data_IF_575623708301
#
_entry.id   IF_575623708301
#
_cell.length_a   1.000
_cell.length_b   1.000
_cell.length_c   1.000
_cell.angle_alpha   90.00
_cell.angle_beta   90.00
_cell.angle_gamma   90.00
#
_symmetry.space_group_name_H-M   'P 1'
#
loop_
_entity.id
_entity.type
_entity.pdbx_description
1 polymer ?
#
# COMPACT_ATOMS: atom_id res chain seq x y z
N UNK A 1 -35.32 -20.46 51.73
CA UNK A 1 -34.69 -21.18 50.84
C UNK A 1 -34.89 -20.60 49.50
N UNK A 2 -36.23 -20.63 49.31
CA UNK A 2 -36.73 -20.61 47.88
C UNK A 2 -36.16 -18.90 47.39
N UNK A 3 -36.28 -17.84 48.32
CA UNK A 3 -36.14 -16.38 48.00
C UNK A 3 -34.93 -16.55 47.53
N UNK A 4 -33.44 -17.16 47.58
CA UNK A 4 -32.02 -17.34 47.66
C UNK A 4 -32.08 -18.40 46.20
N UNK A 5 -32.88 -18.87 45.88
CA UNK A 5 -32.88 -19.51 44.64
C UNK A 5 -33.47 -18.77 43.38
N UNK A 6 -34.31 -17.89 43.91
CA UNK A 6 -35.19 -16.85 42.66
C UNK A 6 -34.18 -15.85 42.90
N UNK A 7 -33.61 -15.38 43.34
CA UNK A 7 -32.16 -14.10 43.07
C UNK A 7 -31.61 -14.65 42.34
N UNK A 8 -30.80 -15.52 43.00
CA UNK A 8 -30.13 -16.30 41.93
C UNK A 8 -30.23 -16.60 40.54
N UNK A 9 -31.47 -17.36 40.50
CA UNK A 9 -32.05 -17.18 38.34
C UNK A 9 -32.09 -16.11 38.16
N UNK A 10 -32.56 -15.01 38.41
CA UNK A 10 -32.50 -14.08 37.96
C UNK A 10 -31.25 -12.85 37.78
N UNK A 11 -30.39 -12.88 38.58
CA UNK A 11 -28.67 -12.81 38.07
C UNK A 11 -27.91 -13.84 36.96
N UNK A 12 -28.46 -14.72 37.32
CA UNK A 12 -27.95 -15.74 36.00
C UNK A 12 -28.47 -15.34 35.00
N UNK A 13 -29.97 -15.07 34.86
CA UNK A 13 -30.38 -14.39 33.76
C UNK A 13 -30.00 -13.13 33.02
N UNK A 14 -29.38 -11.77 34.08
CA UNK A 14 -29.07 -10.71 33.85
C UNK A 14 -28.24 -11.16 33.42
N UNK A 15 -27.37 -12.04 33.58
CA UNK A 15 -26.26 -12.27 33.11
C UNK A 15 -25.51 -12.50 32.00
N UNK A 16 -26.78 -13.90 31.84
CA UNK A 16 -26.85 -14.13 30.30
C UNK A 16 -27.31 -13.24 28.99
N UNK A 17 -28.66 -12.18 29.20
CA UNK A 17 -29.09 -11.09 28.64
C UNK A 17 -27.45 -9.99 28.57
N UNK A 18 -27.04 -9.84 29.56
CA UNK A 18 -25.66 -9.23 29.25
C UNK A 18 -24.79 -9.78 28.65
N UNK A 19 -24.10 -10.75 28.13
CA UNK A 19 -23.27 -11.43 27.32
C UNK A 19 -23.97 -11.38 26.13
N UNK A 20 -25.31 -11.92 26.07
CA UNK A 20 -25.93 -12.08 24.80
C UNK A 20 -26.01 -10.42 24.42
N UNK A 21 -26.14 -9.46 24.94
CA UNK A 21 -25.61 -7.83 24.32
C UNK A 21 -24.93 -7.62 24.24
N UNK A 22 -23.70 -8.18 25.00
CA UNK A 22 -21.96 -7.67 24.91
C UNK A 22 -21.91 -8.65 22.76
N UNK A 23 -22.12 -9.65 23.57
CA UNK A 23 -21.65 -10.55 22.24
C UNK A 23 -22.36 -9.84 20.45
N UNK A 24 -24.01 -9.27 20.38
CA UNK A 24 -24.63 -8.78 19.69
C UNK A 24 -23.54 -7.93 19.56
N UNK A 25 -23.64 -6.60 20.28
CA UNK A 25 -23.02 -5.51 19.96
C UNK A 25 -21.32 -5.61 19.78
N UNK A 26 -20.96 -6.63 19.75
CA UNK A 26 -19.74 -6.61 19.33
C UNK A 26 -19.31 -7.13 17.82
N UNK A 27 -20.40 -8.32 17.42
CA UNK A 27 -20.55 -8.72 16.40
C UNK A 27 -20.96 -7.83 15.24
N UNK A 28 -21.92 -7.05 15.57
CA UNK A 28 -22.57 -6.01 14.66
C UNK A 28 -21.63 -4.82 14.47
N UNK A 29 -20.83 -4.33 15.37
CA UNK A 29 -19.53 -3.10 15.22
C UNK A 29 -18.83 -3.99 14.29
N UNK A 30 -18.11 -5.26 14.63
CA UNK A 30 -17.25 -5.77 14.11
C UNK A 30 -17.81 -6.43 12.31
N UNK A 31 -18.79 -6.60 12.27
CA UNK A 31 -18.86 -6.73 10.44
C UNK A 31 -19.41 -5.50 9.88
N UNK A 32 -19.49 -4.45 9.86
CA UNK A 32 -19.77 -3.37 9.09
C UNK A 32 -18.23 -3.02 9.23
N UNK A 33 -17.68 -3.24 10.11
CA UNK A 33 -16.37 -3.23 9.91
C UNK A 33 -15.33 -3.47 8.96
N UNK A 34 -15.52 -4.82 9.31
CA UNK A 34 -14.50 -5.87 8.42
C UNK A 34 -14.91 -5.36 7.01
N UNK A 35 -16.29 -5.09 6.20
CA UNK A 35 -16.75 -4.85 5.06
C UNK A 35 -15.99 -3.50 4.84
N UNK A 36 -15.65 -2.25 5.77
CA UNK A 36 -15.05 -1.06 5.56
C UNK A 36 -13.40 -1.09 5.21
N UNK A 37 -13.13 -2.30 5.88
CA UNK A 37 -10.92 -2.39 5.70
C UNK A 37 -11.73 -2.94 4.50
N UNK A 38 -11.99 -3.74 4.28
CA UNK A 38 -12.16 -5.16 2.85
C UNK A 38 -12.42 -3.87 1.97
N UNK A 39 -13.11 -3.21 1.82
CA UNK A 39 -13.20 -2.39 1.04
C UNK A 39 -12.30 -1.33 0.80
N UNK A 40 -11.85 -0.59 2.03
CA UNK A 40 -10.23 0.06 1.46
C UNK A 40 -9.14 -1.09 1.10
N UNK A 41 -9.28 -1.90 2.06
CA UNK A 41 -8.17 -2.92 0.79
C UNK A 41 -8.22 -2.86 -0.42
N UNK A 42 -9.26 -3.56 -0.73
CA UNK A 42 -9.73 -4.27 -2.21
C UNK A 42 -9.39 -2.68 -3.60
N UNK A 43 -9.81 -1.40 -3.15
CA UNK A 43 -9.48 -0.28 -3.44
C UNK A 43 -7.68 -0.02 -3.82
N UNK A 44 -7.16 -0.50 -2.60
CA UNK A 44 -5.30 -0.73 -2.56
C UNK A 44 -5.14 -1.22 -3.30
N UNK A 45 -5.74 -2.53 -3.35
CA UNK A 45 -5.80 -3.98 -4.41
C UNK A 45 -5.63 -3.40 -6.17
N UNK A 46 -6.70 -3.05 -6.53
CA UNK A 46 -6.56 -2.48 -7.50
C UNK A 46 -6.18 -1.13 -8.10
N UNK A 47 -5.70 0.07 -7.09
CA UNK A 47 -4.75 0.63 -7.30
C UNK A 47 -3.15 0.44 -7.67
N UNK A 48 -3.14 -0.02 -7.23
CA UNK A 48 -1.48 -0.62 -7.10
C UNK A 48 -1.33 -2.17 -8.57
N UNK A 49 -2.69 -2.63 -8.56
CA UNK A 49 -2.73 -3.37 -9.89
C UNK A 49 -2.87 -2.87 -10.94
N UNK A 50 -3.39 -1.64 -11.13
CA UNK A 50 -3.24 -0.60 -12.35
C UNK A 50 -1.91 0.67 -12.54
N UNK A 51 -1.41 0.30 -11.26
CA UNK A 51 0.28 1.08 -10.94
C UNK A 51 1.25 0.06 -11.74
N UNK A 52 1.08 -1.45 -11.19
CA UNK A 52 2.14 -2.37 -11.93
C UNK A 52 2.08 -2.66 -13.64
N UNK A 53 0.70 -2.69 -13.85
CA UNK A 53 0.41 -2.69 -15.37
C UNK A 53 0.91 -1.22 -16.22
N UNK A 54 0.48 0.25 -16.08
CA UNK A 54 0.96 0.80 -16.28
C UNK A 54 2.82 0.88 -16.05
N UNK A 55 3.57 0.99 -15.09
CA UNK A 55 5.16 0.62 -15.04
C UNK A 55 5.62 -0.58 -15.73
N UNK A 56 4.92 -1.58 -15.91
CA UNK A 56 5.12 -3.00 -16.91
C UNK A 56 5.17 -2.33 -18.37
N UNK A 57 3.89 -1.56 -18.76
CA UNK A 57 4.02 -0.80 -20.01
C UNK A 57 4.80 -0.20 -20.24
N UNK A 58 5.57 1.00 -19.63
CA UNK A 58 6.24 1.94 -19.47
C UNK A 58 7.53 1.27 -19.77
N UNK A 59 8.12 0.18 -18.80
CA UNK A 59 9.29 -0.62 -19.20
C UNK A 59 9.11 -1.11 -20.42
N UNK A 60 8.75 -1.69 -20.81
CA UNK A 60 8.62 -2.27 -21.99
C UNK A 60 8.63 -1.31 -23.30
N UNK A 61 8.04 -0.27 -23.24
CA UNK A 61 8.29 0.57 -24.63
C UNK A 61 9.40 1.58 -24.13
N UNK A 62 9.84 2.02 -23.01
CA UNK A 62 11.07 2.19 -22.58
C UNK A 62 12.18 1.37 -23.59
N UNK A 63 12.29 0.29 -22.88
CA UNK A 63 13.06 -0.77 -23.48
C UNK A 63 13.47 -0.86 -24.99
N UNK A 64 12.50 -0.55 -25.68
CA UNK A 64 12.43 -1.00 -26.82
C UNK A 64 12.48 0.68 -27.52
N UNK A 65 12.29 1.44 -27.34
CA UNK A 65 12.69 3.17 -27.55
C UNK A 65 14.36 3.06 -27.46
N UNK A 66 14.67 2.47 -26.05
CA UNK A 66 16.19 2.97 -25.87
C UNK A 66 16.83 1.78 -26.92
N UNK A 67 16.82 0.21 -27.08
CA UNK A 67 16.82 -0.27 -27.93
C UNK A 67 16.91 0.13 -29.34
N UNK A 68 16.28 1.19 -29.89
CA UNK A 68 15.74 1.80 -31.63
C UNK A 68 16.49 2.42 -31.63
N UNK A 69 17.10 3.52 -30.67
CA UNK A 69 17.85 4.65 -30.28
C UNK A 69 19.65 4.37 -30.22
N UNK A 70 19.51 2.73 -30.49
CA UNK A 70 20.47 2.40 -29.97
C UNK A 70 21.45 2.70 -28.87
N UNK A 71 21.00 3.59 -27.47
CA UNK A 71 21.67 3.91 -26.47
C UNK A 71 22.14 2.17 -25.80
N UNK A 72 23.34 2.86 -25.12
CA UNK A 72 24.37 1.73 -24.32
C UNK A 72 23.59 1.13 -23.10
N UNK A 73 23.72 -0.77 -23.54
CA UNK A 73 23.01 -1.45 -23.14
C UNK A 73 22.90 -1.69 -21.46
N UNK A 74 24.01 -1.14 -21.08
CA UNK A 74 24.15 -1.19 -19.63
C UNK A 74 22.96 -0.28 -18.98
N UNK A 75 22.52 0.88 -19.60
CA UNK A 75 21.95 1.90 -19.23
C UNK A 75 20.83 1.48 -19.32
N UNK A 76 20.21 1.06 -20.32
CA UNK A 76 19.12 0.31 -20.47
C UNK A 76 18.76 -0.93 -19.49
N UNK A 77 20.37 -1.68 -18.76
CA UNK A 77 20.00 -2.90 -17.87
C UNK A 77 19.23 -2.11 -16.59
N UNK A 78 20.37 -0.84 -16.23
CA UNK A 78 20.19 -0.24 -14.79
C UNK A 78 18.71 0.76 -14.79
N UNK A 79 17.89 0.95 -16.51
CA UNK A 79 16.73 1.54 -16.30
C UNK A 79 15.47 0.02 -16.02
N UNK A 80 15.88 -0.98 -16.53
CA UNK A 80 15.17 -2.25 -16.38
C UNK A 80 14.94 -2.53 -15.00
N UNK A 81 16.61 -2.66 -14.57
CA UNK A 81 16.30 -2.86 -12.91
C UNK A 81 15.47 -2.02 -11.94
N UNK A 82 15.52 -0.21 -12.63
CA UNK A 82 15.00 0.50 -11.62
C UNK A 82 13.39 0.48 -11.57
N UNK A 83 13.16 -0.11 -13.00
CA UNK A 83 11.19 -0.22 -13.27
C UNK A 83 10.86 -1.96 -12.88
N UNK A 84 12.07 -2.59 -12.99
CA UNK A 84 11.78 -4.00 -11.97
C UNK A 84 11.43 -4.14 -10.76
N UNK A 85 12.07 -3.07 -10.01
CA UNK A 85 12.09 -2.98 -8.85
C UNK A 85 10.77 -2.26 -8.00
N UNK A 86 10.24 -1.05 -9.10
CA UNK A 86 8.64 -0.97 -8.61
C UNK A 86 8.17 -1.59 -9.00
N UNK A 87 8.16 -2.34 -9.87
CA UNK A 87 6.80 -3.37 -10.70
C UNK A 87 6.81 -4.86 -9.49
N UNK A 88 8.18 -5.22 -8.85
CA UNK A 88 8.20 -5.92 -7.76
C UNK A 88 7.37 -5.14 -6.43
N UNK A 89 7.98 -4.04 -6.13
CA UNK A 89 7.49 -3.97 -4.98
C UNK A 89 5.47 -3.54 -5.10
N UNK A 90 4.91 -3.53 -6.34
CA UNK A 90 3.64 -3.30 -6.75
C UNK A 90 3.13 -4.20 -6.24
N UNK A 91 4.01 -5.62 -6.66
CA UNK A 91 2.92 -7.18 -6.80
C UNK A 91 3.20 -7.50 -5.48
N UNK A 92 4.34 -7.38 -4.55
CA UNK A 92 4.16 -7.75 -3.30
C UNK A 92 3.36 -6.88 -2.51
N UNK A 93 3.32 -5.97 -2.56
CA UNK A 93 1.69 -4.52 -1.64
C UNK A 93 0.46 -5.99 -2.16
N UNK A 94 0.49 -6.09 -3.40
CA UNK A 94 -0.64 -6.62 -4.35
C UNK A 94 -1.23 -8.00 -3.31
N UNK A 95 0.03 -8.81 -3.51
CA UNK A 95 0.15 -10.28 -2.65
C UNK A 95 -0.02 -10.21 -1.07
N UNK A 96 0.70 -8.84 -0.45
CA UNK A 96 0.02 -8.92 0.79
C UNK A 96 -1.35 -8.19 1.63
N UNK A 97 -1.58 -7.11 0.51
CA UNK A 97 -3.61 -6.98 0.83
C UNK A 97 -4.19 -8.17 0.09
N UNK A 98 -3.73 -8.90 -0.82
CA UNK A 98 -5.10 -10.27 -0.65
C UNK A 98 -4.82 -11.38 0.28
N UNK A 99 -3.90 -11.58 0.99
CA UNK A 99 -2.82 -12.44 1.58
C UNK A 99 -3.63 -12.38 2.99
N UNK A 100 -4.02 -10.88 3.32
CA UNK A 100 -4.46 -10.44 4.34
C UNK A 100 -5.86 -10.60 4.97
N UNK A 101 -5.59 -11.02 6.58
CA UNK A 101 -6.98 -11.89 6.92
C UNK A 101 -7.72 -11.06 7.47
N UNK A 102 -8.21 -10.35 7.00
CA UNK A 102 -9.13 -9.14 7.63
C UNK A 102 -9.85 -9.90 9.05
N UNK A 103 -10.26 -11.19 9.60
CA UNK A 103 -11.18 -11.50 10.24
C UNK A 103 -10.56 -12.14 11.18
N UNK A 104 -9.38 -11.89 12.02
CA UNK A 104 -8.17 -11.78 12.68
C UNK A 104 -7.35 -10.75 13.21
N UNK A 105 -7.35 -10.89 14.27
CA UNK A 105 -6.29 -9.78 15.11
C UNK A 105 -4.97 -10.12 14.10
N UNK A 106 -4.32 -10.89 14.31
CA UNK A 106 -3.12 -11.21 13.88
C UNK A 106 -3.39 -10.68 12.61
N UNK A 107 -4.03 -11.35 11.54
CA UNK A 107 -3.86 -10.41 10.12
C UNK A 107 -4.08 -9.44 10.34
N UNK A 108 -5.08 -8.39 11.25
CA UNK A 108 -5.12 -6.87 11.20
C UNK A 108 -3.51 -6.17 11.42
N UNK A 109 -3.08 -6.94 12.39
CA UNK A 109 -1.23 -6.58 12.97
C UNK A 109 -1.19 -7.12 11.96
N UNK A 110 -0.54 -7.74 10.97
CA UNK A 110 0.36 -8.15 10.12
C UNK A 110 -0.10 -6.89 8.54
N UNK A 111 -1.07 -6.96 8.31
CA UNK A 111 -1.56 -6.02 7.72
C UNK A 111 -1.32 -4.55 7.81
N UNK A 112 -1.67 -4.47 8.88
CA UNK A 112 -0.89 -3.07 9.22
C UNK A 112 0.55 -2.44 9.20
N UNK A 113 1.32 -3.43 9.79
CA UNK A 113 2.31 -3.73 9.73
C UNK A 113 3.34 -3.38 8.05
N UNK A 114 3.03 -4.24 7.38
CA UNK A 114 2.77 -4.73 5.93
C UNK A 114 2.36 -2.93 5.36
N UNK A 115 1.51 -2.32 5.73
CA UNK A 115 0.96 -0.94 5.17
C UNK A 115 2.24 -0.15 5.44
N UNK A 116 2.26 0.04 6.82
CA UNK A 116 3.28 1.45 7.31
C UNK A 116 4.62 1.17 6.78
N UNK A 117 4.92 0.14 6.51
CA UNK A 117 6.32 -0.65 5.78
C UNK A 117 6.45 -0.27 3.96
N UNK A 118 5.15 -0.64 3.71
CA UNK A 118 4.66 0.18 2.05
C UNK A 118 4.57 1.40 2.00
N UNK A 119 4.28 2.47 2.67
CA UNK A 119 4.24 3.85 2.46
C UNK A 119 5.45 4.22 3.09
N UNK A 120 6.47 3.86 4.32
CA UNK A 120 7.72 4.50 4.14
C UNK A 120 8.68 3.83 2.66
N UNK A 121 8.53 2.56 2.59
CA UNK A 121 9.39 2.64 1.67
C UNK A 121 9.46 2.46 -0.22
N UNK A 122 7.86 3.43 -0.50
CA UNK A 122 7.15 4.26 -1.60
C UNK A 122 8.00 5.79 -1.52
N UNK A 123 7.30 6.02 0.03
CA UNK A 123 7.77 7.66 0.28
C UNK A 123 9.64 7.73 -0.03
N UNK A 124 10.02 7.34 0.61
CA UNK A 124 11.73 7.36 0.94
C UNK A 124 12.74 6.23 -0.12
N UNK A 125 12.57 5.02 -0.52
CA UNK A 125 13.40 4.20 -1.11
C UNK A 125 13.38 4.46 -2.54
N UNK A 126 12.24 4.25 -3.04
CA UNK A 126 11.85 4.39 -4.47
C UNK A 126 11.98 5.49 -4.94
N UNK A 127 12.13 7.04 -3.77
CA UNK A 127 12.50 8.60 -4.62
C UNK A 127 13.98 8.83 -4.07
N UNK A 128 14.75 7.96 -3.56
CA UNK A 128 15.79 8.43 -3.55
C UNK A 128 16.87 7.48 -4.69
N UNK A 129 16.57 5.96 -4.51
CA UNK A 129 16.69 5.84 -5.92
C UNK A 129 16.26 5.86 -7.42
N UNK A 130 15.54 6.64 -7.74
CA UNK A 130 14.57 7.34 -8.83
C UNK A 130 15.72 8.47 -9.21
N UNK A 131 16.33 9.53 -8.02
CA UNK A 131 16.90 10.59 -8.28
C UNK A 131 18.48 10.24 -8.37
N UNK A 132 18.48 9.23 -7.69
CA UNK A 132 19.84 9.00 -8.16
C UNK A 132 20.29 7.87 -9.29
N UNK A 133 19.83 7.84 -9.80
CA UNK A 133 19.47 7.08 -11.41
C UNK A 133 19.27 7.80 -12.51
N UNK A 134 18.34 9.00 -11.90
CA UNK A 134 18.48 10.14 -12.84
C UNK A 134 19.36 11.12 -12.97
N UNK A 135 20.42 11.38 -12.08
CA UNK A 135 21.16 12.03 -12.20
C UNK A 135 22.37 11.45 -12.69
N UNK A 136 22.69 10.17 -12.55
CA UNK A 136 23.55 9.39 -13.36
C UNK A 136 23.56 9.32 -14.49
N UNK A 137 22.14 8.98 -14.79
CA UNK A 137 21.58 9.12 -16.59
C UNK A 137 21.71 10.15 -17.44
N UNK A 138 21.51 11.85 -16.43
CA UNK A 138 21.43 13.13 -17.00
C UNK A 138 23.32 13.07 -16.65
N UNK A 139 24.23 13.04 -16.40
CA UNK A 139 25.85 13.22 -16.40
C UNK A 139 26.33 12.23 -17.55
N UNK A 140 26.22 10.95 -17.44
CA UNK A 140 26.00 10.49 -18.86
C UNK A 140 25.66 10.75 -19.76
N UNK A 141 24.97 11.28 -20.27
CA UNK A 141 23.61 11.94 -21.43
C UNK A 141 24.29 13.09 -21.68
N UNK A 142 25.52 13.94 -20.90
CA UNK A 142 25.73 15.40 -21.03
C UNK A 142 26.77 15.11 -21.93
N UNK A 143 27.86 14.03 -21.55
CA UNK A 143 28.85 13.37 -22.58
C UNK A 143 28.84 13.18 -23.90
N UNK A 144 27.47 12.03 -23.66
CA UNK A 144 27.13 10.73 -25.08
C UNK A 144 26.19 11.57 -26.03
N UNK A 145 25.56 12.43 -25.59
CA UNK A 145 24.46 13.12 -26.42
C UNK A 145 23.94 13.91 -25.73
N UNK A 146 24.38 15.26 -26.14
CA UNK A 146 23.37 16.55 -25.21
C UNK A 146 21.89 16.62 -25.88
N UNK A 147 21.62 16.31 -26.98
CA UNK A 147 20.25 16.37 -27.35
C UNK A 147 18.97 15.45 -26.68
N UNK A 148 19.59 14.56 -26.61
CA UNK A 148 18.87 13.06 -25.29
C UNK A 148 18.84 13.78 -24.17
N UNK A 149 20.03 14.34 -23.31
CA UNK A 149 19.69 14.98 -22.14
C UNK A 149 18.98 15.65 -21.78
N UNK A 150 18.60 16.77 -22.85
CA UNK A 150 18.15 18.07 -22.43
C UNK A 150 16.30 17.58 -22.68
N UNK A 151 16.25 16.32 -24.02
CA UNK A 151 15.03 15.79 -23.69
C UNK A 151 14.41 15.39 -22.21
N UNK A 152 15.54 14.28 -21.92
CA UNK A 152 15.16 13.40 -20.41
C UNK A 152 15.33 14.67 -19.28
N UNK A 153 15.86 16.09 -19.53
CA UNK A 153 15.78 16.48 -18.29
C UNK A 153 14.21 16.96 -18.32
N UNK A 154 13.49 17.70 -19.60
CA UNK A 154 12.36 18.22 -19.79
C UNK A 154 11.64 16.84 -19.00
N UNK A 155 11.58 15.64 -19.59
CA UNK A 155 10.61 14.40 -19.42
C UNK A 155 10.60 14.18 -18.07
N UNK A 156 12.05 13.92 -17.20
CA UNK A 156 12.34 13.65 -15.81
C UNK A 156 11.83 14.55 -15.27
N UNK A 157 11.73 15.79 -15.49
CA UNK A 157 10.93 17.35 -14.55
C UNK A 157 9.37 16.93 -15.06
N UNK A 158 8.90 16.51 -15.93
CA UNK A 158 7.39 16.74 -15.88
C UNK A 158 7.19 15.83 -15.05
N UNK A 159 7.58 14.20 -15.51
CA UNK A 159 6.68 12.78 -14.79
C UNK A 159 7.30 13.25 -13.27
N UNK A 160 8.19 13.61 -12.85
CA UNK A 160 8.82 13.53 -11.33
C UNK A 160 7.93 14.49 -10.81
N UNK A 161 8.16 15.97 -11.42
CA UNK A 161 7.64 17.30 -10.99
C UNK A 161 5.99 17.42 -10.10
N UNK A 162 5.43 16.94 -11.42
CA UNK A 162 4.09 16.98 -11.04
C UNK A 162 3.25 15.71 -10.99
N UNK A 163 3.08 15.16 -12.06
CA UNK A 163 2.57 13.83 -11.99
C UNK A 163 3.13 12.88 -11.14
N UNK A 164 4.08 12.79 -10.75
CA UNK A 164 4.42 11.39 -9.98
C UNK A 164 4.70 12.16 -9.00
N UNK A 165 4.71 12.55 -8.03
CA UNK A 165 4.34 13.25 -6.91
C UNK A 165 3.47 13.32 -6.21
N UNK A 166 2.04 13.46 -7.24
CA UNK A 166 0.70 14.10 -6.75
C UNK A 166 0.27 12.84 -6.24
N UNK A 167 0.63 11.72 -7.49
CA UNK A 167 0.24 10.34 -7.23
C UNK A 167 1.07 9.28 -5.94
N UNK A 168 2.18 9.78 -5.83
CA UNK A 168 2.84 8.88 -4.79
C UNK A 168 2.11 9.27 -3.57
N UNK A 169 2.09 10.66 -3.41
CA UNK A 169 1.29 11.19 -2.24
C UNK A 169 -0.12 10.90 -1.62
N UNK A 170 -1.37 10.80 -2.75
CA UNK A 170 -2.19 9.95 -2.86
C UNK A 170 -1.95 8.67 -2.13
N UNK A 171 -1.21 7.92 -3.02
CA UNK A 171 -1.38 6.23 -2.70
C UNK A 171 -0.99 6.12 -1.43
N UNK A 172 0.19 6.87 -0.95
CA UNK A 172 0.88 6.81 0.41
C UNK A 172 -0.04 7.10 1.36
N UNK A 173 -0.59 8.37 1.14
CA UNK A 173 -2.54 8.62 1.95
C UNK A 173 -3.10 7.80 2.48
N UNK A 174 -3.45 7.09 1.10
CA UNK A 174 -4.55 6.30 1.76
C UNK A 174 -4.12 4.66 2.32
N UNK A 175 -2.53 4.42 2.46
CA UNK A 175 -1.91 3.46 3.00
C UNK A 175 -1.74 3.95 4.31
N UNK A 176 -1.64 4.85 4.52
CA UNK A 176 -1.67 5.77 5.58
C UNK A 176 -2.71 6.15 6.75
N UNK A 177 -3.52 6.30 5.85
CA UNK A 177 -5.14 6.18 6.10
C UNK A 177 -5.74 4.86 6.69
N UNK A 178 -5.45 3.66 6.00
CA UNK A 178 -6.17 2.72 5.87
C UNK A 178 -5.17 1.93 7.40
N UNK A 179 -3.92 2.63 7.85
CA UNK A 179 -3.24 2.00 8.53
C UNK A 179 -4.05 2.69 10.15
N UNK A 180 -4.61 3.85 10.02
CA UNK A 180 -5.14 4.64 10.95
C UNK A 180 -6.31 3.90 11.34
N UNK A 181 -6.99 3.66 10.53
CA UNK A 181 -8.53 2.91 11.03
C UNK A 181 -8.08 1.43 11.50
N UNK A 182 -7.13 1.32 11.16
CA UNK A 182 -6.97 -0.07 11.63
C UNK A 182 -6.09 -0.48 13.28
N UNK A 183 -5.82 0.65 13.67
CA UNK A 183 -4.83 1.36 14.92
C UNK A 183 -6.47 1.54 15.76
N UNK A 184 -7.21 2.43 14.94
CA UNK A 184 -8.62 2.77 16.02
C UNK A 184 -9.31 1.44 16.46
N UNK A 185 -9.72 0.63 15.53
CA UNK A 185 -10.05 -0.46 15.67
C UNK A 185 -9.33 -1.74 17.03
N UNK A 186 -8.03 -1.71 16.59
CA UNK A 186 -7.12 -2.72 17.45
C UNK A 186 -7.37 -1.92 19.14
N UNK A 187 -7.34 -0.85 19.13
CA UNK A 187 -7.77 -0.21 20.11
C UNK A 187 -9.34 -0.15 20.79
N UNK A 188 -10.29 0.15 20.15
CA UNK A 188 -11.61 -0.10 20.54
C UNK A 188 -11.88 -1.79 21.05
N UNK A 189 -11.19 -2.74 20.15
CA UNK A 189 -10.98 -4.12 20.89
C UNK A 189 -10.59 -4.22 21.89
N UNK A 190 -9.84 -3.53 22.93
CA UNK A 190 -8.72 -3.48 24.24
C UNK A 190 -10.18 -3.61 25.15
N UNK A 191 -10.52 -4.90 26.12
CA UNK A 191 -11.34 -4.41 26.51
C UNK A 191 -10.72 -3.92 28.15
N UNK A 192 -11.36 -2.52 28.47
CA UNK A 192 -10.94 -1.89 29.43
C UNK A 192 -11.36 -2.73 30.90
#
# INVERSE_FOLDING_TARGET
>A
MEQYEDIKSELQQELQDLQQNVEQHSSFNNDAWQETVKQSSNELYWLNAFLACVVAVVMIAATVAFALIKWPWWLILLFDLYFGWILADNLFAIIGLRKADVQSREGLLSLRESLKTYSKRKRTIIRIIGIILFLVSEVFLFFYDRIACFSMIIWGSFFNGSFGRKRTREVTKRYDELSEEIDELLDESQPS
#
